data_IF_911803532393
#
_entry.id   IF_911803532393
#
_cell.length_a   1.000
_cell.length_b   1.000
_cell.length_c   1.000
_cell.angle_alpha   90.00
_cell.angle_beta   90.00
_cell.angle_gamma   90.00
#
_symmetry.space_group_name_H-M   'P 1'
#
loop_
_entity.id
_entity.type
_entity.pdbx_description
1 polymer ?
#
# COMPACT_ATOMS: atom_id res chain seq x y z
N UNK A 1 8.80 9.79 36.58
CA UNK A 1 9.00 9.81 35.65
C UNK A 1 8.11 10.08 34.60
N UNK A 2 8.12 10.89 33.42
CA UNK A 2 6.76 10.83 32.65
C UNK A 2 7.69 10.95 31.27
N UNK A 3 7.26 10.30 30.54
CA UNK A 3 7.89 10.44 28.82
C UNK A 3 6.79 10.78 28.07
N UNK A 4 6.93 11.75 27.25
CA UNK A 4 5.54 12.46 26.43
C UNK A 4 6.93 12.34 25.06
N UNK A 5 5.55 11.51 24.44
CA UNK A 5 6.61 10.99 22.75
C UNK A 5 5.76 12.20 21.71
N UNK A 6 6.26 12.77 20.98
CA UNK A 6 5.47 13.49 19.90
C UNK A 6 5.32 12.61 19.00
N UNK A 7 3.99 12.33 18.63
CA UNK A 7 3.32 11.62 17.24
C UNK A 7 2.67 12.30 16.60
N UNK A 8 4.30 12.99 15.70
CA UNK A 8 3.41 13.95 14.63
C UNK A 8 3.94 12.73 13.56
N UNK A 9 2.86 13.37 12.35
CA UNK A 9 3.25 12.69 10.88
C UNK A 9 4.04 13.05 10.16
N UNK A 10 4.99 12.43 9.38
CA UNK A 10 6.10 12.92 8.05
C UNK A 10 5.56 11.76 7.62
N UNK A 11 6.15 12.25 6.20
CA UNK A 11 6.83 12.26 5.06
C UNK A 11 8.06 12.39 4.90
N UNK A 12 8.69 10.57 4.69
CA UNK A 12 9.96 10.43 4.48
C UNK A 12 10.65 9.86 3.29
N UNK A 13 11.40 10.56 2.98
CA UNK A 13 12.12 10.01 1.82
C UNK A 13 13.30 9.18 1.77
N UNK A 14 13.71 8.03 1.06
CA UNK A 14 14.72 7.34 1.19
C UNK A 14 16.05 8.29 0.77
N UNK A 15 17.29 8.00 0.97
CA UNK A 15 18.25 8.69 0.80
C UNK A 15 18.42 8.10 -0.65
N UNK A 16 19.37 9.03 -1.70
CA UNK A 16 19.58 9.15 -3.06
C UNK A 16 20.10 7.40 -3.88
N UNK A 17 21.21 7.05 -2.73
CA UNK A 17 21.22 5.50 -2.56
C UNK A 17 20.69 4.60 -2.92
N UNK A 18 19.30 4.86 -2.16
CA UNK A 18 18.19 3.51 -2.94
C UNK A 18 17.02 3.97 -4.04
N UNK A 19 18.16 3.65 -5.33
CA UNK A 19 17.60 4.12 -6.39
C UNK A 19 15.68 3.23 -6.52
N UNK A 20 15.96 2.20 -5.77
CA UNK A 20 14.43 1.52 -5.87
C UNK A 20 13.01 2.45 -5.38
N UNK A 21 13.11 3.34 -4.12
CA UNK A 21 12.56 4.50 -3.71
C UNK A 21 12.80 5.85 -3.99
N UNK A 22 13.33 6.23 -5.37
CA UNK A 22 13.58 7.11 -5.52
C UNK A 22 11.98 7.80 -6.27
N UNK A 23 11.81 8.80 -5.75
CA UNK A 23 10.60 9.48 -5.97
C UNK A 23 9.34 9.06 -5.69
N UNK A 24 10.04 8.17 -4.38
CA UNK A 24 8.44 7.51 -2.98
C UNK A 24 8.65 8.31 -1.89
N UNK A 25 7.47 8.34 -1.00
CA UNK A 25 7.42 8.51 0.16
C UNK A 25 6.71 7.26 0.79
N UNK A 26 7.59 7.38 2.39
CA UNK A 26 6.72 6.41 3.84
C UNK A 26 6.55 7.42 4.40
N UNK A 27 5.05 6.88 5.44
CA UNK A 27 4.68 7.93 6.23
C UNK A 27 4.90 6.97 7.53
N UNK A 28 5.29 8.41 8.25
CA UNK A 28 5.17 7.56 9.86
C UNK A 28 4.33 8.67 10.55
N UNK A 29 3.96 8.08 11.48
CA UNK A 29 3.81 8.65 12.92
C UNK A 29 4.40 8.24 14.32
N UNK A 30 5.14 9.18 14.78
CA UNK A 30 6.10 8.97 15.74
C UNK A 30 7.29 7.94 15.26
N UNK A 31 7.51 6.75 15.93
CA UNK A 31 8.22 5.71 15.77
C UNK A 31 7.59 4.50 14.58
N UNK A 32 6.31 4.99 14.22
CA UNK A 32 5.35 4.26 13.33
C UNK A 32 5.56 4.21 11.80
N UNK A 33 5.92 3.06 11.08
CA UNK A 33 5.77 3.17 9.70
C UNK A 33 4.42 3.08 9.32
N UNK A 34 3.70 3.22 8.28
CA UNK A 34 2.34 2.89 8.09
C UNK A 34 2.21 2.47 6.73
N UNK A 35 0.97 2.08 6.02
CA UNK A 35 1.01 1.01 4.85
C UNK A 35 -0.34 1.66 4.77
N UNK A 36 -0.37 1.29 3.39
CA UNK A 36 -1.83 1.34 2.51
C UNK A 36 -2.15 -0.48 2.22
N UNK A 37 -3.38 -0.80 2.88
CA UNK A 37 -3.86 -1.96 2.44
C UNK A 37 -4.70 -1.94 1.42
N UNK A 38 -5.04 -2.98 0.37
CA UNK A 38 -6.78 -2.53 -0.55
C UNK A 38 -7.83 -2.99 -0.02
N UNK A 39 -7.97 -3.39 1.59
CA UNK A 39 -8.96 -3.40 2.22
C UNK A 39 -9.77 -2.21 2.72
N UNK A 40 -9.09 -1.17 2.85
CA UNK A 40 -8.88 0.17 3.15
C UNK A 40 -9.44 0.58 2.27
N UNK A 41 -9.31 0.68 0.82
CA UNK A 41 -8.79 1.84 -0.14
C UNK A 41 -9.64 1.30 -1.47
N UNK A 42 -10.36 2.10 -2.05
CA UNK A 42 -11.43 1.47 -3.14
C UNK A 42 -10.30 0.83 -4.82
N UNK A 43 -9.00 1.71 -4.93
CA UNK A 43 -8.04 1.50 -5.59
C UNK A 43 -6.79 0.54 -5.34
N UNK A 44 -5.84 0.06 -5.76
CA UNK A 44 -5.13 -0.61 -5.81
C UNK A 44 -3.77 0.23 -5.16
N UNK A 45 -3.35 -0.24 -3.57
CA UNK A 45 -2.73 0.69 -2.75
C UNK A 45 -1.20 1.00 -3.92
N UNK A 46 -0.77 0.51 -4.84
CA UNK A 46 0.19 0.82 -5.87
C UNK A 46 -0.23 1.38 -6.47
N UNK A 47 -1.66 2.08 -7.23
CA UNK A 47 -1.91 3.46 -7.62
C UNK A 47 -2.01 4.41 -7.35
N UNK A 48 -1.92 4.66 -5.60
CA UNK A 48 -1.83 6.14 -5.55
C UNK A 48 -0.68 6.67 -5.76
N UNK A 49 -0.91 8.15 -6.24
CA UNK A 49 -0.14 9.19 -6.18
C UNK A 49 -0.38 10.06 -4.77
N UNK A 50 0.71 10.34 -3.87
CA UNK A 50 0.26 10.91 -2.78
C UNK A 50 1.33 12.49 -3.04
N UNK A 51 0.38 13.56 -2.80
CA UNK A 51 0.84 14.50 -2.14
C UNK A 51 1.10 15.44 -0.83
N UNK A 52 2.10 15.41 -0.82
CA UNK A 52 2.86 15.71 0.91
C UNK A 52 2.12 17.14 1.07
N UNK A 53 0.83 17.16 2.22
CA UNK A 53 0.13 17.77 2.50
C UNK A 53 0.19 17.51 4.15
N UNK A 54 -0.09 19.30 4.56
CA UNK A 54 -0.91 19.02 6.19
C UNK A 54 -2.67 19.11 6.65
N UNK A 55 -3.02 18.47 5.52
CA UNK A 55 -4.37 17.88 5.20
C UNK A 55 -4.35 16.84 5.55
N UNK A 56 -3.97 16.16 7.29
CA UNK A 56 -4.11 14.69 7.39
C UNK A 56 -5.05 14.67 8.43
N UNK A 57 -6.41 13.76 7.90
CA UNK A 57 -7.21 13.24 9.17
C UNK A 57 -6.43 12.04 9.97
N UNK A 58 -6.45 11.79 11.17
CA UNK A 58 -6.14 10.77 11.88
C UNK A 58 -7.37 9.90 13.13
N UNK A 59 -7.88 8.61 12.58
CA UNK A 59 -9.12 8.29 12.87
C UNK A 59 -8.78 7.04 13.46
N UNK A 60 -9.73 6.67 14.64
CA UNK A 60 -9.73 5.30 15.81
C UNK A 60 -10.57 4.37 14.90
N UNK A 61 -9.54 3.01 14.43
CA UNK A 61 -10.16 1.80 13.52
C UNK A 61 -11.40 1.44 14.15
N UNK A 62 -11.88 0.33 14.13
CA UNK A 62 -13.22 -0.16 14.77
C UNK A 62 -13.27 -1.51 14.96
N UNK A 63 -14.08 -2.15 15.55
CA UNK A 63 -14.23 -3.60 15.92
C UNK A 63 -12.19 -4.16 16.98
N UNK A 64 -11.80 -5.03 16.06
CA UNK A 64 -10.59 -5.70 16.59
C UNK A 64 -9.72 -4.50 16.09
N UNK A 65 -9.42 -3.49 15.71
CA UNK A 65 -8.93 -2.86 15.08
C UNK A 65 -9.33 -1.28 16.03
N UNK A 66 -10.10 -0.84 17.23
CA UNK A 66 -10.65 -0.07 17.89
C UNK A 66 -8.89 0.43 18.30
N UNK A 67 -8.24 -0.02 19.05
CA UNK A 67 -6.82 0.70 19.10
C UNK A 67 -5.62 1.26 18.47
N UNK A 68 -6.39 0.84 16.92
CA UNK A 68 -4.97 1.48 15.82
C UNK A 68 -5.54 2.53 15.41
N UNK A 69 -4.83 3.62 15.01
CA UNK A 69 -4.68 4.74 14.53
C UNK A 69 -4.97 4.74 12.95
N UNK A 70 -5.58 4.98 12.38
CA UNK A 70 -5.48 5.07 11.29
C UNK A 70 -5.02 7.03 10.49
N UNK A 71 -4.58 6.76 9.19
CA UNK A 71 -3.82 7.93 8.64
C UNK A 71 -4.75 7.87 7.81
N UNK A 72 -5.65 9.30 6.96
CA UNK A 72 -5.77 9.57 6.27
C UNK A 72 -5.31 10.51 5.35
N UNK A 73 -4.35 10.20 3.81
CA UNK A 73 -3.57 11.66 3.42
C UNK A 73 -4.31 11.93 2.03
N UNK A 74 -4.24 13.28 1.59
CA UNK A 74 -4.57 13.31 0.76
C UNK A 74 -3.46 12.75 -0.57
N UNK A 75 -4.54 12.02 -1.92
CA UNK A 75 -3.85 10.99 -2.62
C UNK A 75 -4.91 10.95 -3.97
N UNK A 76 -4.62 10.72 -5.03
CA UNK A 76 -5.00 10.77 -6.49
C UNK A 76 -4.77 9.24 -7.02
N UNK A 77 -5.81 8.61 -7.38
CA UNK A 77 -5.05 7.39 -7.76
C UNK A 77 -5.02 7.28 -9.53
N UNK A 78 -4.40 7.12 -10.14
CA UNK A 78 -4.20 6.70 -11.57
C UNK A 78 -4.94 6.07 -12.53
N UNK A 79 -5.95 5.19 -11.69
CA UNK A 79 -6.57 3.58 -12.27
C UNK A 79 -8.06 4.81 -11.81
N UNK A 80 -7.92 5.68 -10.71
CA UNK A 80 -9.37 6.40 -10.93
C UNK A 80 -9.20 7.72 -10.24
N UNK A 81 -9.41 8.52 -11.21
CA UNK A 81 -9.37 9.86 -10.64
C UNK A 81 -10.45 10.64 -10.00
N UNK A 82 -11.35 10.42 -9.45
CA UNK A 82 -11.98 10.72 -8.37
C UNK A 82 -11.80 10.64 -7.19
N UNK A 83 -11.19 9.27 -7.11
CA UNK A 83 -10.41 9.32 -5.81
C UNK A 83 -9.32 10.12 -4.81
N UNK A 84 -9.70 11.02 -4.27
CA UNK A 84 -8.53 12.13 -3.56
C UNK A 84 -8.45 11.99 -2.57
N UNK A 85 -8.05 10.74 -1.79
CA UNK A 85 -7.75 10.39 -0.56
C UNK A 85 -7.48 8.68 -0.58
N UNK A 86 -6.02 8.57 0.47
CA UNK A 86 -5.71 7.13 0.71
C UNK A 86 -5.50 6.90 2.25
N UNK A 87 -6.49 5.75 2.76
CA UNK A 87 -6.55 5.23 4.32
C UNK A 87 -5.29 4.39 4.38
N UNK A 88 -4.16 4.71 5.01
CA UNK A 88 -3.18 4.16 5.70
C UNK A 88 -3.53 3.12 7.07
N UNK A 89 -2.64 2.68 7.11
CA UNK A 89 -2.90 1.75 8.97
C UNK A 89 -1.75 1.52 9.38
N UNK A 90 -0.91 1.33 10.79
CA UNK A 90 0.36 1.39 11.44
C UNK A 90 1.17 -0.26 10.63
N UNK A 91 1.85 -0.29 9.79
CA UNK A 91 2.68 -1.30 9.48
C UNK A 91 2.80 -2.81 10.36
N UNK A 92 2.60 -2.51 11.63
CA UNK A 92 2.39 -4.29 12.52
C UNK A 92 1.21 -4.45 12.21
N UNK A 93 -0.28 -3.64 12.30
CA UNK A 93 -1.52 -4.18 12.08
C UNK A 93 -2.14 -4.62 10.44
N UNK A 94 -1.24 -4.81 9.86
CA UNK A 94 -1.67 -5.26 8.11
C UNK A 94 -1.58 -6.85 8.35
N UNK A 95 -2.17 -6.64 7.43
CA UNK A 95 -2.61 -8.77 7.15
C UNK A 95 -3.73 -9.20 8.42
N UNK A 96 -4.12 -8.69 9.05
CA UNK A 96 -5.05 -8.89 10.04
C UNK A 96 -6.23 -9.11 9.69
N UNK A 97 -6.83 -8.78 8.13
CA UNK A 97 -7.99 -9.08 7.74
C UNK A 97 -8.07 -9.96 6.38
N UNK A 98 -7.69 -10.86 5.94
CA UNK A 98 -7.39 -11.60 5.06
C UNK A 98 -6.17 -10.83 4.01
N UNK A 99 -5.48 -11.83 3.28
CA UNK A 99 -4.68 -11.64 2.14
C UNK A 99 -5.23 -10.71 1.49
N UNK A 100 -4.10 -9.51 1.05
CA UNK A 100 -4.34 -8.41 0.29
C UNK A 100 -3.08 -7.56 -0.04
N UNK A 101 -3.42 -6.78 -1.14
CA UNK A 101 -1.86 -6.11 -1.60
C UNK A 101 -2.08 -5.16 -0.01
N UNK A 102 -0.56 -4.79 -0.36
CA UNK A 102 0.35 -3.73 0.76
C UNK A 102 0.85 -3.19 0.04
N UNK A 103 0.81 -1.67 0.24
CA UNK A 103 2.70 -0.51 -0.11
C UNK A 103 3.11 -0.12 1.25
N UNK A 104 4.21 0.46 1.38
CA UNK A 104 4.63 1.39 2.65
C UNK A 104 5.55 2.35 1.94
N UNK A 105 6.20 2.27 0.55
CA UNK A 105 6.87 3.44 -0.52
C UNK A 105 5.58 3.85 -1.27
N UNK A 106 4.97 5.14 -1.44
CA UNK A 106 4.11 5.53 -2.26
C UNK A 106 4.64 6.15 -3.31
N UNK A 107 4.06 6.23 -4.32
CA UNK A 107 4.62 7.16 -5.81
C UNK A 107 4.19 8.60 -5.34
N UNK A 108 5.18 9.40 -5.85
CA UNK A 108 4.71 10.85 -5.89
C UNK A 108 4.55 11.12 -7.59
N UNK A 109 4.54 10.66 -8.07
CA UNK A 109 3.85 10.92 -9.65
C UNK A 109 3.16 9.65 -9.95
N UNK A 110 2.74 10.05 -11.15
CA UNK A 110 1.55 9.58 -12.17
C UNK A 110 2.46 8.40 -12.67
N UNK A 111 3.57 8.53 -12.96
CA UNK A 111 4.23 8.08 -14.01
C UNK A 111 4.87 6.56 -13.68
N UNK A 112 5.56 6.81 -12.25
CA UNK A 112 5.75 5.70 -11.17
C UNK A 112 4.98 4.94 -10.52
N UNK A 113 3.19 5.89 -10.47
CA UNK A 113 2.24 4.76 -9.95
C UNK A 113 1.77 3.92 -11.10
N UNK A 114 1.19 4.29 -12.07
CA UNK A 114 1.40 3.58 -13.34
C UNK A 114 2.35 2.54 -13.74
N UNK A 115 3.70 2.56 -13.64
CA UNK A 115 4.84 1.76 -13.38
C UNK A 115 4.59 0.40 -12.33
N UNK A 116 3.70 0.78 -10.75
CA UNK A 116 4.04 0.45 -10.57
C UNK A 116 3.26 -0.91 -9.60
N UNK A 117 2.02 -0.73 -10.52
CA UNK A 117 0.57 -1.53 -10.54
C UNK A 117 0.83 -3.07 -11.23
N UNK A 118 0.55 -3.73 -10.96
CA UNK A 118 1.42 -5.34 -11.65
C UNK A 118 0.34 -5.51 -12.74
N UNK A 119 0.97 -5.89 -14.13
CA UNK A 119 0.82 -6.15 -15.17
C UNK A 119 0.25 -7.32 -14.91
N UNK A 120 -0.74 -8.47 -15.19
CA UNK A 120 -0.92 -9.25 -15.27
C UNK A 120 -0.62 -10.51 -16.52
N UNK A 121 -0.64 -9.57 -17.96
CA UNK A 121 0.35 -10.22 -18.46
C UNK A 121 2.02 -10.72 -18.34
N UNK A 122 2.38 -9.81 -17.22
CA UNK A 122 3.82 -10.46 -16.62
C UNK A 122 3.69 -11.35 -15.89
N UNK A 123 3.03 -11.42 -15.02
CA UNK A 123 2.71 -12.58 -14.15
C UNK A 123 1.93 -13.56 -14.81
N UNK A 124 1.77 -13.95 -15.73
CA UNK A 124 1.34 -15.07 -16.22
C UNK A 124 2.31 -15.34 -17.35
N UNK A 125 3.61 -14.42 -17.92
CA UNK A 125 4.33 -14.90 -18.31
C UNK A 125 5.50 -15.66 -17.70
N UNK A 126 5.60 -15.29 -16.64
CA UNK A 126 6.56 -15.61 -15.81
C UNK A 126 5.98 -16.84 -14.81
N UNK A 127 5.12 -17.13 -14.71
CA UNK A 127 4.05 -18.57 -14.21
C UNK A 127 4.32 -19.56 -15.71
N UNK A 128 4.49 -19.11 -16.53
CA UNK A 128 4.83 -19.93 -18.15
C UNK A 128 5.95 -20.31 -18.45
N UNK A 129 6.94 -19.55 -17.34
CA UNK A 129 8.22 -19.91 -17.49
C UNK A 129 9.10 -20.70 -16.93
N UNK A 130 8.23 -20.84 -15.68
CA UNK A 130 9.07 -21.35 -14.38
C UNK A 130 8.28 -22.55 -14.28
N UNK A 131 6.96 -23.06 -14.85
CA UNK A 131 6.43 -24.32 -14.38
C UNK A 131 5.44 -24.46 -15.63
N UNK A 132 5.75 -25.77 -16.48
CA UNK A 132 4.95 -26.45 -17.13
C UNK A 132 3.50 -26.77 -16.80
N UNK A 133 2.54 -25.72 -16.10
CA UNK A 133 1.17 -26.05 -16.25
C UNK A 133 0.28 -26.05 -17.11
N UNK A 134 -0.12 -27.62 -16.86
CA UNK A 134 -1.80 -27.84 -17.60
C UNK A 134 -2.50 -26.74 -17.69
N UNK A 135 -2.91 -26.57 -19.14
CA UNK A 135 -4.55 -25.39 -18.85
C UNK A 135 -5.40 -25.40 -17.47
N UNK A 136 -5.55 -26.22 -17.25
CA UNK A 136 -6.50 -26.62 -16.18
C UNK A 136 -5.82 -26.89 -14.73
N UNK A 137 -4.82 -26.59 -14.48
CA UNK A 137 -4.10 -26.08 -13.54
C UNK A 137 -4.10 -24.57 -13.14
N UNK A 138 -3.45 -23.82 -13.72
CA UNK A 138 -4.04 -22.29 -14.18
C UNK A 138 -4.88 -21.68 -14.07
N UNK A 139 -6.25 -22.74 -14.39
CA UNK A 139 -7.41 -22.32 -13.77
C UNK A 139 -8.55 -22.31 -12.33
N UNK A 140 -7.36 -23.56 -11.89
CA UNK A 140 -8.01 -23.96 -10.72
C UNK A 140 -6.70 -22.83 -9.48
N UNK A 141 -6.07 -22.61 -10.31
CA UNK A 141 -5.11 -21.47 -9.68
C UNK A 141 -6.04 -20.16 -9.44
N UNK A 142 -6.37 -20.22 -10.48
CA UNK A 142 -7.34 -18.45 -10.40
C UNK A 142 -8.41 -18.38 -9.87
N UNK A 143 -9.37 -19.79 -9.98
CA UNK A 143 -10.28 -20.11 -9.11
C UNK A 143 -10.38 -20.28 -7.52
N UNK A 144 -9.49 -20.89 -7.12
CA UNK A 144 -9.59 -21.80 -6.24
C UNK A 144 -8.76 -21.01 -4.92
N UNK A 145 -7.79 -20.47 -5.60
CA UNK A 145 -6.44 -19.72 -4.68
C UNK A 145 -5.34 -20.59 -4.77
N UNK A 146 -4.21 -19.56 -4.23
CA UNK A 146 -2.88 -20.78 -4.32
C UNK A 146 -3.30 -22.14 -2.96
N UNK A 147 -2.79 -23.38 -3.48
CA UNK A 147 -3.10 -24.46 -2.06
C UNK A 147 -1.88 -23.84 -1.31
N UNK A 148 -1.77 -23.95 -0.22
CA UNK A 148 -0.74 -24.13 1.14
C UNK A 148 0.50 -25.15 0.55
#
# INVERSE_FOLDING_TARGET
>A
MELQLPMLVRYNKAISQVEADIDRVCITRGPLVYCAESVDNVAMPASYVVNPSEDISITKGAGALKYIAFITVPAHSVQDKDIHSLTLLPYYAWDNRGDDAMIVWLSENDSLANASIPKISEYISDIKATHTFDRDDVYAMLTNGYPA
#
